data_IF_787674012716
#
_entry.id   IF_787674012716
#
_cell.length_a   1.000
_cell.length_b   1.000
_cell.length_c   1.000
_cell.angle_alpha   90.00
_cell.angle_beta   90.00
_cell.angle_gamma   90.00
#
_symmetry.space_group_name_H-M   'P 1'
#
loop_
_entity.id
_entity.type
_entity.pdbx_description
1 polymer ?
#
# COMPACT_ATOMS: atom_id res chain seq x y z
N UNK A 1 9.45 -22.57 4.65
CA UNK A 1 8.87 -21.41 4.71
C UNK A 1 9.87 -20.50 5.75
N UNK A 2 11.00 -19.56 5.90
CA UNK A 2 11.15 -19.11 7.11
C UNK A 2 9.99 -18.32 7.63
N UNK A 3 10.60 -18.28 8.70
CA UNK A 3 9.29 -17.70 9.86
C UNK A 3 9.54 -16.51 10.04
N UNK A 4 8.11 -16.19 9.69
CA UNK A 4 8.70 -13.91 9.96
C UNK A 4 9.00 -14.32 11.20
N UNK A 5 9.86 -13.16 11.82
CA UNK A 5 10.28 -12.46 13.05
C UNK A 5 9.11 -11.29 13.36
N UNK A 6 8.37 -11.53 14.01
CA UNK A 6 7.37 -10.12 14.69
C UNK A 6 8.26 -9.67 15.65
N UNK A 7 8.25 -8.33 15.39
CA UNK A 7 8.70 -7.36 17.10
C UNK A 7 7.14 -8.16 18.12
N UNK A 8 8.78 -8.44 19.22
CA UNK A 8 7.75 -8.99 20.93
C UNK A 8 6.76 -7.68 21.05
N UNK A 9 7.44 -5.86 20.68
CA UNK A 9 7.39 -5.24 21.71
C UNK A 9 5.64 -4.53 21.00
N UNK A 10 5.68 -4.73 20.01
CA UNK A 10 4.52 -4.68 18.73
C UNK A 10 2.92 -3.73 19.51
N UNK A 11 2.78 -4.30 20.01
CA UNK A 11 1.39 -4.03 20.90
C UNK A 11 1.73 -2.41 21.89
N UNK A 12 3.15 -2.74 22.39
CA UNK A 12 3.01 -1.19 23.20
C UNK A 12 3.48 0.12 22.28
N UNK A 13 4.50 -0.27 20.73
CA UNK A 13 4.37 0.64 20.23
C UNK A 13 3.04 1.26 19.38
N UNK A 14 2.71 0.19 19.21
CA UNK A 14 1.45 0.75 18.82
C UNK A 14 0.38 1.46 19.67
N UNK A 15 0.40 0.86 20.90
CA UNK A 15 -0.32 1.98 21.64
C UNK A 15 0.40 3.30 21.84
N UNK A 16 1.37 3.81 21.83
CA UNK A 16 2.12 4.87 21.72
C UNK A 16 2.34 5.36 20.72
N UNK A 17 2.41 5.06 19.15
CA UNK A 17 2.41 5.61 18.03
C UNK A 17 0.89 6.37 18.40
N UNK A 18 -0.09 5.43 18.27
CA UNK A 18 -1.75 5.94 18.38
C UNK A 18 -1.92 6.92 19.48
N UNK A 19 -1.18 7.01 20.71
CA UNK A 19 -1.37 8.26 21.70
C UNK A 19 -0.35 9.52 20.99
N UNK A 20 0.43 9.44 20.18
CA UNK A 20 0.76 10.85 19.59
C UNK A 20 -0.01 10.98 18.45
N UNK A 21 -0.57 10.71 17.83
CA UNK A 21 -1.64 11.08 16.85
C UNK A 21 -2.33 12.29 17.24
N UNK A 22 -3.34 12.98 16.34
CA UNK A 22 -4.32 13.91 16.86
C UNK A 22 -5.69 13.54 17.28
N UNK A 23 -6.09 14.32 17.97
CA UNK A 23 -7.08 13.23 18.73
C UNK A 23 -8.51 12.45 18.34
N UNK A 24 -8.45 12.58 17.10
CA UNK A 24 -9.80 12.55 15.88
C UNK A 24 -9.01 11.08 15.29
N UNK A 25 -7.90 11.21 15.05
CA UNK A 25 -7.11 9.71 14.35
C UNK A 25 -6.78 9.03 15.94
N UNK A 26 -7.03 9.48 16.96
CA UNK A 26 -6.46 7.85 18.07
C UNK A 26 -7.66 7.63 17.96
N UNK A 27 -9.28 8.12 18.43
CA UNK A 27 -10.36 7.32 18.30
C UNK A 27 -11.05 6.36 17.34
N UNK A 28 -10.01 6.52 15.66
CA UNK A 28 -10.60 5.97 14.97
C UNK A 28 -9.15 4.87 14.76
N UNK A 29 -8.23 4.71 15.06
CA UNK A 29 -7.03 3.84 14.94
C UNK A 29 -7.39 3.17 16.19
N UNK A 30 -7.42 3.29 17.24
CA UNK A 30 -8.47 2.67 18.45
C UNK A 30 -9.43 1.64 17.91
N UNK A 31 -10.53 2.46 17.21
CA UNK A 31 -11.68 1.43 16.90
C UNK A 31 -11.29 0.82 15.70
N UNK A 32 -10.53 1.31 14.47
CA UNK A 32 -9.87 0.08 13.88
C UNK A 32 -9.24 -1.38 14.12
N UNK A 33 -8.09 -0.66 15.06
CA UNK A 33 -7.20 -2.17 16.11
C UNK A 33 -8.23 -2.90 16.28
N UNK A 34 -9.17 -2.53 17.49
CA UNK A 34 -10.66 -3.44 17.98
C UNK A 34 -11.07 -4.70 16.95
N UNK A 35 -11.79 -3.51 16.02
CA UNK A 35 -12.31 -4.57 14.68
C UNK A 35 -11.22 -5.41 14.33
N UNK A 36 -9.98 -5.51 13.62
CA UNK A 36 -9.04 -6.09 13.13
C UNK A 36 -8.80 -7.17 14.20
N UNK A 37 -8.53 -7.36 15.39
CA UNK A 37 -8.48 -7.69 16.50
C UNK A 37 -9.83 -8.94 16.61
N UNK A 38 -10.78 -8.33 16.49
CA UNK A 38 -11.98 -9.27 16.73
C UNK A 38 -11.95 -10.31 15.76
N UNK A 39 -11.20 -9.62 13.84
CA UNK A 39 -11.62 -10.56 12.96
C UNK A 39 -11.50 -12.18 13.02
N UNK A 40 -10.29 -12.39 13.63
CA UNK A 40 -9.89 -13.48 13.23
C UNK A 40 -8.33 -13.62 14.76
N UNK A 41 -8.76 -14.38 15.64
CA UNK A 41 -7.81 -14.86 16.39
C UNK A 41 -6.30 -15.41 16.46
N UNK A 42 -5.83 -15.75 15.16
CA UNK A 42 -4.95 -16.32 14.74
C UNK A 42 -4.01 -14.67 13.49
N UNK A 43 -4.89 -13.43 14.08
CA UNK A 43 -4.28 -12.23 13.46
C UNK A 43 -2.75 -11.81 14.70
N UNK A 44 -1.84 -11.37 14.18
CA UNK A 44 -0.77 -11.14 14.77
C UNK A 44 -0.55 -9.63 14.51
N UNK A 45 -0.17 -9.17 15.54
CA UNK A 45 0.11 -7.78 15.27
C UNK A 45 1.48 -7.48 15.61
N UNK A 46 2.02 -6.49 14.31
CA UNK A 46 3.75 -6.25 14.53
C UNK A 46 3.65 -4.81 14.00
N UNK A 47 4.88 -4.29 14.57
CA UNK A 47 5.47 -3.11 14.02
C UNK A 47 6.46 -2.72 13.26
N UNK A 48 6.21 -2.44 11.77
CA UNK A 48 7.33 -1.85 11.69
C UNK A 48 7.80 -0.63 10.92
N UNK A 49 7.04 0.19 9.95
CA UNK A 49 6.90 1.28 9.52
C UNK A 49 5.82 1.89 10.37
N UNK A 50 4.51 1.37 11.01
CA UNK A 50 3.46 1.47 11.73
C UNK A 50 2.74 0.27 12.09
N UNK A 51 1.50 -0.18 12.40
CA UNK A 51 0.87 -0.85 13.08
C UNK A 51 0.73 -1.69 12.09
N UNK A 52 0.58 -2.96 11.89
CA UNK A 52 0.69 -4.19 10.76
C UNK A 52 -0.01 -5.05 11.38
N UNK A 53 -0.61 -5.88 10.12
CA UNK A 53 -1.37 -7.42 10.98
C UNK A 53 -1.26 -8.46 9.49
N UNK A 54 -0.94 -9.34 10.72
CA UNK A 54 -0.52 -10.57 9.87
C UNK A 54 -0.99 -11.37 9.89
N UNK A 55 -1.53 -12.35 8.88
CA UNK A 55 -1.89 -14.09 8.51
C UNK A 55 -1.65 -14.94 7.83
N UNK A 56 -0.21 -15.10 7.36
CA UNK A 56 0.10 -15.99 6.46
C UNK A 56 0.62 -15.20 5.57
N UNK A 57 0.98 -13.97 5.85
CA UNK A 57 1.23 -12.71 5.16
C UNK A 57 1.05 -11.42 5.65
N UNK A 58 1.16 -10.24 4.90
CA UNK A 58 0.94 -8.90 5.56
C UNK A 58 -1.07 -8.61 5.46
N UNK A 59 -1.93 -8.69 6.01
CA UNK A 59 -3.24 -8.95 5.80
C UNK A 59 -3.34 -6.89 5.52
N UNK A 60 -3.69 -6.67 6.97
CA UNK A 60 -4.21 -4.50 6.84
C UNK A 60 -3.05 -4.27 7.70
N UNK A 61 -3.06 -2.88 7.51
CA UNK A 61 -1.92 -1.87 8.50
C UNK A 61 -3.60 -0.70 8.72
N UNK A 62 -2.87 0.60 9.33
CA UNK A 62 -3.22 1.63 9.36
C UNK A 62 -2.18 2.90 9.54
N UNK A 63 -2.31 3.94 9.42
CA UNK A 63 -1.44 5.24 9.71
C UNK A 63 -2.32 6.50 9.62
N UNK A 64 -2.35 7.00 11.14
CA UNK A 64 -3.07 8.04 10.96
C UNK A 64 -1.54 9.51 10.17
N UNK A 65 -2.78 10.35 9.45
CA UNK A 65 -2.04 11.98 8.92
C UNK A 65 -3.10 13.18 9.55
N UNK A 66 -2.61 14.09 9.39
CA UNK A 66 -2.83 15.40 9.83
C UNK A 66 -4.59 15.56 9.56
N UNK A 67 -4.98 14.96 8.44
CA UNK A 67 -6.68 15.47 8.44
C UNK A 67 -7.21 13.80 8.04
N UNK A 68 -6.61 12.83 8.07
CA UNK A 68 -7.19 11.40 7.78
C UNK A 68 -6.46 10.76 8.36
N UNK A 69 -7.26 9.20 8.75
CA UNK A 69 -6.55 8.16 8.97
C UNK A 69 -6.93 7.19 8.06
N UNK A 70 -5.61 6.70 7.32
CA UNK A 70 -6.04 5.74 6.06
C UNK A 70 -5.57 4.38 6.34
N UNK A 71 -6.58 3.14 6.08
CA UNK A 71 -6.52 1.44 6.61
C UNK A 71 -6.04 1.17 5.39
N UNK A 72 -5.33 0.17 4.93
CA UNK A 72 -4.86 -0.20 3.61
C UNK A 72 -4.87 -1.71 3.66
N UNK A 73 -5.24 -2.66 2.85
CA UNK A 73 -4.99 -4.08 2.29
C UNK A 73 -3.99 -3.76 1.44
N UNK A 74 -2.99 -5.19 2.45
CA UNK A 74 -1.50 -5.08 1.47
C UNK A 74 -1.77 -5.83 0.16
N UNK A 75 -2.93 -6.99 -0.39
CA UNK A 75 -3.00 -7.34 -1.26
C UNK A 75 -4.72 -6.51 -1.96
N UNK A 76 -5.47 -5.54 -1.59
CA UNK A 76 -6.43 -5.16 -1.68
C UNK A 76 -7.11 -5.39 -2.75
N UNK A 77 -6.02 -5.16 -4.04
CA UNK A 77 -6.55 -5.40 -5.33
C UNK A 77 -7.15 -6.92 -5.75
N UNK A 78 -7.17 -7.61 -4.79
CA UNK A 78 -7.64 -9.06 -4.76
C UNK A 78 -8.97 -9.06 -4.17
N UNK A 79 -9.40 -7.93 -3.31
CA UNK A 79 -10.98 -7.50 -2.93
C UNK A 79 -12.02 -7.81 -3.82
N UNK A 80 -12.93 -8.12 -3.69
CA UNK A 80 -14.14 -7.69 -4.39
C UNK A 80 -14.83 -6.56 -4.56
N UNK A 81 -14.31 -5.81 -3.35
CA UNK A 81 -14.62 -4.33 -3.31
C UNK A 81 -15.84 -3.73 -3.69
N UNK A 82 -17.25 -5.04 -3.32
CA UNK A 82 -18.64 -5.15 -3.50
C UNK A 82 -19.19 -3.71 -3.33
N UNK A 83 -18.66 -2.74 -2.08
CA UNK A 83 -19.18 -1.42 -1.73
C UNK A 83 -19.02 -0.17 -2.69
N UNK A 84 -17.64 -0.49 -3.18
CA UNK A 84 -17.00 0.36 -3.98
C UNK A 84 -15.92 1.14 -3.08
N UNK A 85 -15.28 1.25 -2.02
CA UNK A 85 -15.07 2.38 -0.78
C UNK A 85 -13.50 1.72 -0.67
N UNK A 86 -13.28 1.47 -1.46
CA UNK A 86 -11.35 1.03 -1.33
C UNK A 86 -10.89 2.03 -2.66
N UNK A 87 -9.76 2.91 -2.11
CA UNK A 87 -9.24 3.31 -2.93
C UNK A 87 -7.93 3.01 -3.64
N UNK A 88 -7.56 3.41 -4.70
CA UNK A 88 -6.52 2.91 -5.64
C UNK A 88 -5.37 3.62 -5.24
N UNK A 89 -3.83 3.13 -5.22
CA UNK A 89 -3.00 3.61 -4.80
C UNK A 89 -2.12 3.66 -6.50
N UNK A 90 -1.59 4.68 -7.20
CA UNK A 90 -0.95 4.84 -8.22
C UNK A 90 -0.01 4.51 -8.15
N UNK A 91 1.00 4.24 -7.04
CA UNK A 91 2.34 3.84 -7.11
C UNK A 91 2.23 2.40 -6.50
N UNK A 92 0.92 1.84 -5.57
CA UNK A 92 1.00 0.67 -5.59
C UNK A 92 0.13 -0.33 -5.89
N UNK A 93 0.28 -0.81 -6.98
CA UNK A 93 -1.41 -1.97 -7.51
C UNK A 93 -1.37 -2.41 -7.10
N UNK A 94 -0.81 -2.91 -5.43
CA UNK A 94 -1.69 -4.14 -4.51
C UNK A 94 -2.18 -3.72 -3.84
N UNK A 95 -2.15 -2.67 -3.21
CA UNK A 95 -2.68 -1.84 -1.70
C UNK A 95 -3.91 -1.00 -2.24
N UNK A 96 -4.83 -1.19 -1.55
CA UNK A 96 -5.98 -0.48 -1.54
C UNK A 96 -6.35 -0.20 0.00
N UNK A 97 -7.33 0.91 -0.36
CA UNK A 97 -7.07 1.92 1.02
C UNK A 97 -8.51 2.65 1.56
N UNK A 98 -8.78 2.25 3.03
CA UNK A 98 -9.66 3.73 3.02
C UNK A 98 -9.54 4.44 3.66
N UNK A 99 -9.82 5.95 3.31
CA UNK A 99 -9.68 6.87 4.13
C UNK A 99 -11.05 7.42 5.25
N UNK A 100 -10.75 7.70 6.47
CA UNK A 100 -11.72 8.23 7.86
C UNK A 100 -10.99 9.13 8.03
N UNK A 101 -12.00 10.36 8.47
CA UNK A 101 -11.51 11.54 9.13
C UNK A 101 -12.35 11.89 10.17
N UNK A 102 -13.16 10.75 10.47
CA UNK A 102 -14.20 10.83 11.21
C UNK A 102 -14.60 9.32 11.47
N UNK A 103 -14.77 9.07 13.20
CA UNK A 103 -15.35 7.84 13.67
C UNK A 103 -16.44 7.45 13.24
N UNK A 104 -17.37 7.86 12.57
CA UNK A 104 -18.60 7.71 12.47
C UNK A 104 -18.83 7.29 10.85
N UNK A 105 -17.60 7.33 10.34
CA UNK A 105 -17.77 6.56 8.58
C UNK A 105 -17.57 4.90 8.59
N UNK A 106 -17.04 4.78 9.89
CA UNK A 106 -16.54 3.46 9.91
C UNK A 106 -17.57 2.94 10.49
N UNK A 107 -18.12 1.92 9.51
CA UNK A 107 -19.23 0.59 9.88
C UNK A 107 -18.22 -0.61 10.11
N UNK A 108 -18.82 -0.89 11.53
CA UNK A 108 -17.64 -2.18 11.71
C UNK A 108 -17.85 -3.19 10.47
N UNK A 109 -19.30 -3.74 10.51
CA UNK A 109 -19.86 -4.89 9.88
C UNK A 109 -19.01 -4.96 8.41
N UNK A 110 -18.93 -3.95 7.42
CA UNK A 110 -18.52 -3.70 6.49
C UNK A 110 -17.07 -3.78 6.52
N UNK A 111 -15.64 -3.15 7.63
CA UNK A 111 -15.06 -3.56 7.73
C UNK A 111 -14.28 -4.94 8.35
N UNK A 112 -15.44 -5.41 8.68
CA UNK A 112 -15.38 -7.36 9.12
C UNK A 112 -15.28 -8.11 7.73
N UNK A 113 -16.31 -7.62 6.80
CA UNK A 113 -16.30 -8.55 5.42
C UNK A 113 -15.41 -8.20 5.14
N UNK A 114 -14.71 -7.07 4.63
CA UNK A 114 -13.23 -7.08 3.71
C UNK A 114 -12.35 -8.02 4.43
N UNK A 115 -12.26 -7.67 5.94
CA UNK A 115 -10.81 -8.13 6.90
C UNK A 115 -10.88 -9.91 6.17
N UNK A 116 -12.52 -10.51 6.22
CA UNK A 116 -12.76 -11.59 6.38
C UNK A 116 -12.13 -12.28 4.94
N UNK A 117 -12.52 -11.56 3.71
CA UNK A 117 -12.25 -12.09 2.61
C UNK A 117 -10.55 -11.50 2.40
N UNK A 118 -9.73 -10.89 3.18
CA UNK A 118 -7.87 -10.35 3.02
C UNK A 118 -7.78 -11.84 3.40
N UNK A 119 -8.51 -11.83 4.73
CA UNK A 119 -7.67 -12.96 5.46
C UNK A 119 -7.83 -14.84 4.87
N UNK A 120 -9.18 -14.76 4.28
CA UNK A 120 -9.28 -16.06 3.27
C UNK A 120 -8.65 -15.85 2.52
N UNK A 121 -8.32 -14.88 1.55
CA UNK A 121 -7.71 -14.61 0.55
C UNK A 121 -5.73 -15.09 0.93
N UNK A 122 -5.43 -14.85 1.70
CA UNK A 122 -3.90 -14.54 2.62
C UNK A 122 -3.81 -16.92 2.57
N UNK A 123 -4.90 -17.06 3.80
CA UNK A 123 -4.44 -18.12 3.76
C UNK A 123 -5.42 -19.34 3.30
N UNK A 124 -5.50 -19.03 1.47
CA UNK A 124 -5.27 -19.35 0.57
C UNK A 124 -4.12 -19.19 -0.34
N UNK A 125 -3.22 -18.67 0.07
CA UNK A 125 -2.03 -18.16 -0.34
C UNK A 125 -1.88 -17.46 -1.69
N UNK A 126 -3.41 -16.59 -1.73
CA UNK A 126 -3.51 -16.25 -3.36
C UNK A 126 -2.63 -14.72 -3.21
N UNK A 127 -2.26 -14.05 -4.80
CA UNK A 127 -1.11 -13.52 -4.55
C UNK A 127 -1.26 -12.85 -5.69
N UNK A 128 -1.43 -11.23 -5.92
CA UNK A 128 -1.06 -10.50 -7.44
C UNK A 128 -0.02 -11.46 -7.98
N UNK A 129 0.23 -11.89 -9.42
CA UNK A 129 1.03 -12.14 -10.15
C UNK A 129 1.26 -10.99 -10.75
N UNK A 130 2.05 -10.05 -10.68
CA UNK A 130 3.37 -9.12 -11.29
C UNK A 130 3.62 -9.68 -12.93
N UNK A 131 3.01 -9.78 -13.70
CA UNK A 131 3.55 -9.70 -15.08
C UNK A 131 4.25 -8.72 -14.73
N UNK A 132 5.78 -9.22 -14.71
CA UNK A 132 7.10 -8.04 -15.18
C UNK A 132 7.24 -8.07 -16.32
N UNK A 133 6.07 -7.62 -17.32
CA UNK A 133 6.77 -6.91 -18.46
C UNK A 133 7.34 -5.88 -18.27
N UNK A 134 8.45 -6.23 -18.41
CA UNK A 134 9.99 -5.14 -18.89
C UNK A 134 9.79 -4.37 -19.86
N UNK A 135 8.77 -4.46 -20.65
CA UNK A 135 8.23 -3.26 -21.81
C UNK A 135 8.50 -1.80 -21.45
N UNK A 136 9.20 -1.07 -21.32
CA UNK A 136 9.42 0.30 -21.52
C UNK A 136 9.54 0.81 -23.14
N UNK A 137 8.22 1.60 -22.78
CA UNK A 137 8.04 2.51 -24.48
C UNK A 137 8.79 3.80 -23.59
N UNK A 138 9.86 3.71 -24.66
CA UNK A 138 10.35 4.91 -24.28
C UNK A 138 9.80 5.95 -25.65
N UNK A 139 9.03 7.45 -25.07
CA UNK A 139 8.82 8.48 -26.08
C UNK A 139 10.16 8.83 -27.35
N UNK A 140 9.05 8.54 -28.53
CA UNK A 140 9.96 8.51 -29.87
C UNK A 140 10.79 10.24 -29.74
N UNK A 141 10.32 11.25 -28.97
CA UNK A 141 11.06 12.32 -29.15
C UNK A 141 12.50 12.13 -28.34
N UNK A 142 11.77 11.42 -27.09
CA UNK A 142 13.23 11.03 -26.27
C UNK A 142 14.10 10.31 -26.72
N UNK A 143 13.64 9.54 -27.49
CA UNK A 143 14.60 8.17 -28.22
C UNK A 143 15.43 9.23 -28.93
N UNK A 144 15.29 10.34 -29.60
CA UNK A 144 15.41 10.98 -30.45
C UNK A 144 16.44 11.91 -30.42
N UNK A 145 15.75 12.87 -29.02
CA UNK A 145 17.11 13.42 -27.92
C UNK A 145 17.64 12.58 -27.23
N UNK A 146 18.00 11.61 -27.16
CA UNK A 146 18.85 10.75 -26.27
C UNK A 146 19.78 10.00 -27.67
N UNK A 147 19.46 10.25 -28.72
CA UNK A 147 20.49 9.94 -30.05
C UNK A 147 21.26 10.63 -30.22
N UNK A 148 20.49 12.25 -30.33
CA UNK A 148 21.51 13.39 -30.58
C UNK A 148 22.21 13.64 -29.55
N UNK A 149 22.12 13.22 -28.12
CA UNK A 149 23.08 13.22 -27.15
C UNK A 149 24.29 12.35 -27.03
N UNK A 150 23.92 11.47 -27.76
CA UNK A 150 24.80 10.08 -27.74
C UNK A 150 24.91 9.27 -26.19
N UNK A 151 24.09 9.46 -25.44
CA UNK A 151 23.54 8.66 -24.52
C UNK A 151 22.76 7.48 -24.34
N UNK A 152 21.98 7.29 -25.62
CA UNK A 152 21.02 6.41 -25.89
C UNK A 152 21.62 4.90 -25.37
N UNK A 153 22.92 4.83 -25.86
CA UNK A 153 23.48 3.05 -25.29
C UNK A 153 23.75 2.90 -24.44
N UNK A 154 23.60 4.13 -23.54
CA UNK A 154 23.85 4.16 -22.33
C UNK A 154 22.83 3.98 -21.47
N UNK A 155 21.91 4.60 -21.83
CA UNK A 155 20.58 4.45 -21.22
C UNK A 155 20.03 3.18 -21.17
N UNK A 156 19.91 2.37 -22.69
CA UNK A 156 19.76 0.77 -22.51
C UNK A 156 20.37 0.06 -21.90
N UNK A 157 21.62 0.57 -21.23
CA UNK A 157 22.58 -0.54 -20.47
C UNK A 157 21.89 -0.67 -18.98
N UNK A 158 21.00 0.64 -18.58
CA UNK A 158 20.97 0.59 -17.43
C UNK A 158 19.32 -0.46 -17.22
N UNK A 159 19.53 -0.61 -16.13
CA UNK A 159 18.98 -1.56 -15.27
C UNK A 159 17.48 -1.27 -15.43
N UNK A 160 16.26 -1.80 -15.99
CA UNK A 160 14.78 -1.63 -16.24
C UNK A 160 14.43 -0.67 -15.17
N UNK A 161 14.18 -0.67 -13.84
CA UNK A 161 14.14 0.67 -12.52
C UNK A 161 14.31 1.90 -12.93
N UNK A 162 15.85 1.85 -13.13
CA UNK A 162 16.23 3.24 -13.54
C UNK A 162 15.58 3.43 -14.73
N UNK A 163 15.73 2.81 -15.84
CA UNK A 163 14.93 3.49 -17.42
C UNK A 163 13.65 3.53 -16.97
N UNK A 164 12.98 3.11 -16.34
CA UNK A 164 11.71 2.94 -15.91
C UNK A 164 11.61 4.36 -15.21
N UNK A 165 12.11 5.12 -14.21
CA UNK A 165 12.09 6.08 -13.56
C UNK A 165 12.55 7.58 -14.52
N UNK A 166 13.28 7.46 -15.39
CA UNK A 166 13.84 8.15 -16.00
C UNK A 166 12.76 8.35 -16.95
N UNK A 167 12.15 7.45 -17.62
CA UNK A 167 10.60 7.62 -18.38
C UNK A 167 10.03 8.61 -18.18
N UNK A 168 9.51 8.01 -17.00
CA UNK A 168 7.97 8.48 -15.95
C UNK A 168 8.44 9.77 -15.56
N UNK A 169 9.89 10.12 -15.02
CA UNK A 169 9.96 11.57 -14.64
C UNK A 169 9.95 12.90 -16.00
N UNK A 170 10.75 12.05 -17.28
CA UNK A 170 10.49 13.30 -18.51
C UNK A 170 8.82 13.50 -18.62
N UNK A 171 8.33 12.25 -18.69
CA UNK A 171 6.61 12.36 -18.79
C UNK A 171 5.27 13.19 -17.86
N UNK A 172 6.20 13.13 -16.54
CA UNK A 172 5.53 13.72 -15.69
C UNK A 172 5.38 15.18 -16.55
N UNK A 173 7.04 15.54 -16.62
CA UNK A 173 7.05 17.29 -17.11
C UNK A 173 5.75 17.73 -17.30
N UNK A 174 5.06 18.70 -16.83
CA UNK A 174 4.19 19.66 -17.54
C UNK A 174 4.39 20.68 -18.39
N UNK A 175 5.60 21.04 -18.54
CA UNK A 175 5.92 21.89 -19.47
C UNK A 175 6.81 21.29 -20.54
N UNK A 176 6.55 21.89 -21.55
CA UNK A 176 8.31 21.39 -23.16
C UNK A 176 9.22 21.62 -22.17
N UNK A 177 9.33 23.16 -21.30
CA UNK A 177 10.93 23.34 -21.17
C UNK A 177 11.75 21.77 -20.21
N UNK A 178 10.59 21.91 -19.29
CA UNK A 178 11.21 20.75 -18.75
C UNK A 178 11.16 19.54 -18.92
N UNK A 179 10.51 19.01 -19.83
CA UNK A 179 10.79 18.11 -20.64
C UNK A 179 11.84 17.70 -21.46
#
# INVERSE_FOLDING_TARGET
MAKVKHNPDAAALIDKGISELEPFAQVICKRLRKIILSADPELIEDWKWGPNYYLNGMVCGYWGFKKHVSFVFFQGSLLKDKKKILLENPLNVHNRHIKFTDVKQIDDKVILEYLFEAIDNNRKGLKIIETKDKTIITPDDVVKAFKKAKVLAYFDSLAFSHRKEYVQWIESAKKEETR
#
